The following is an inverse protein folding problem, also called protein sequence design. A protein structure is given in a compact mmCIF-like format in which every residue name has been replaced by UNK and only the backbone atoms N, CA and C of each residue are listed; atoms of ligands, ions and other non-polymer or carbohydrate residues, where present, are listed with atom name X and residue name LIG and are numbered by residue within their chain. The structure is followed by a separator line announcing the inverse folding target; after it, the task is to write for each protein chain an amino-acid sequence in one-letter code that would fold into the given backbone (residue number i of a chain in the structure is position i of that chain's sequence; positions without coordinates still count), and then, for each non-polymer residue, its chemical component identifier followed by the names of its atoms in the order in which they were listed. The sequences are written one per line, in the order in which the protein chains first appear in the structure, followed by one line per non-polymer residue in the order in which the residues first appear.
data_IF_909837495658
#
_entry.id   IF_909837495658
#
_cell.length_a   1.000
_cell.length_b   1.000
_cell.length_c   1.000
_cell.angle_alpha   90.00
_cell.angle_beta   90.00
_cell.angle_gamma   90.00
#
_symmetry.space_group_name_H-M   'P 1'
#
loop_
_entity.id
_entity.type
_entity.pdbx_description
1 polymer ?
#
# COMPACT_ATOMS: atom_id res chain seq x y z
N UNK A 1 -19.94 5.47 30.80
CA UNK A 1 -18.72 5.04 31.43
C UNK A 1 -18.49 4.14 32.01
N UNK A 2 -18.74 4.05 32.80
CA UNK A 2 -18.88 2.62 34.05
C UNK A 2 -19.97 1.57 33.60
N UNK A 3 -21.22 1.88 33.01
CA UNK A 3 -21.32 1.20 32.41
C UNK A 3 -21.50 0.56 31.32
N UNK A 4 -20.72 1.16 30.59
CA UNK A 4 -19.63 0.29 29.05
C UNK A 4 -18.41 -0.98 29.94
N UNK A 5 -17.85 -0.24 30.75
CA UNK A 5 -16.67 -0.92 31.32
C UNK A 5 -17.81 -2.38 32.19
N UNK A 6 -18.72 -2.26 32.78
CA UNK A 6 -19.36 -3.40 33.39
C UNK A 6 -19.68 -4.19 32.68
N UNK A 7 -20.37 -3.35 31.25
CA UNK A 7 -20.81 -4.88 30.18
C UNK A 7 -19.33 -5.60 29.38
N UNK A 8 -18.30 -5.00 29.20
CA UNK A 8 -17.25 -5.31 28.55
C UNK A 8 -16.59 -6.26 29.89
N UNK A 9 -16.46 -6.24 31.09
CA UNK A 9 -15.77 -6.92 32.32
C UNK A 9 -16.97 -8.19 32.45
N UNK A 10 -18.03 -8.35 31.92
CA UNK A 10 -19.12 -9.51 32.48
C UNK A 10 -19.01 -9.93 30.87
N UNK A 11 -18.65 -9.98 29.82
CA UNK A 11 -19.00 -10.34 27.90
C UNK A 11 -17.76 -10.88 27.56
N UNK A 12 -16.42 -10.53 28.12
CA UNK A 12 -14.94 -10.38 27.40
C UNK A 12 -14.20 -10.62 28.57
N UNK A 13 -13.29 -12.04 28.19
CA UNK A 13 -12.58 -12.60 28.96
C UNK A 13 -11.13 -11.52 28.98
N UNK A 14 -10.88 -11.17 29.85
CA UNK A 14 -9.24 -10.05 30.17
C UNK A 14 -8.45 -9.83 28.98
N UNK A 15 -8.35 -11.04 28.11
CA UNK A 15 -7.07 -10.89 27.16
C UNK A 15 -8.55 -9.75 25.60
N UNK A 16 -9.46 -10.44 25.41
CA UNK A 16 -10.27 -9.94 24.40
C UNK A 16 -10.88 -8.28 24.95
N UNK A 17 -11.02 -8.59 26.54
CA UNK A 17 -11.28 -7.00 26.69
C UNK A 17 -9.94 -6.05 26.34
N UNK A 18 -8.92 -6.74 26.90
CA UNK A 18 -7.58 -5.46 26.55
C UNK A 18 -7.29 -5.20 24.80
N UNK A 19 -7.71 -5.98 24.24
CA UNK A 19 -7.60 -5.87 22.38
C UNK A 19 -8.77 -5.11 22.27
N UNK A 20 -10.14 -4.40 22.44
CA UNK A 20 -10.66 -3.76 22.53
C UNK A 20 -10.52 -1.93 22.59
N UNK A 21 -10.18 -2.51 24.08
CA UNK A 21 -9.65 -1.67 24.80
C UNK A 21 -8.44 -0.49 24.70
N UNK A 22 -7.41 -1.20 23.71
CA UNK A 22 -5.93 -1.11 23.53
C UNK A 22 -6.88 -0.71 21.97
N UNK A 23 -7.33 -0.71 21.49
CA UNK A 23 -8.12 0.00 19.97
C UNK A 23 -8.72 1.49 20.21
N UNK A 24 -9.34 1.29 21.11
CA UNK A 24 -10.26 2.79 21.77
C UNK A 24 -9.01 3.38 22.47
N UNK A 25 -7.82 2.88 22.87
CA UNK A 25 -6.88 4.06 23.62
C UNK A 25 -6.11 4.63 21.99
N UNK A 26 -6.19 3.80 21.04
CA UNK A 26 -5.43 4.25 19.77
C UNK A 26 -5.69 5.11 18.49
N UNK A 27 -7.12 5.35 18.75
CA UNK A 27 -7.91 6.00 18.41
C UNK A 27 -8.18 7.53 18.89
N UNK A 28 -8.61 8.84 18.65
CA UNK A 28 -9.16 9.76 18.79
C UNK A 28 -10.73 10.36 17.83
N UNK A 29 -10.96 9.20 17.19
CA UNK A 29 -12.07 9.37 16.32
C UNK A 29 -13.46 9.24 17.18
N UNK A 30 -14.05 10.61 17.46
CA UNK A 30 -15.57 10.32 18.36
C UNK A 30 -16.71 9.32 17.37
N UNK A 31 -16.68 9.46 15.99
CA UNK A 31 -17.71 8.46 15.41
C UNK A 31 -16.99 6.66 15.58
N UNK A 32 -16.13 6.49 15.76
CA UNK A 32 -15.54 5.38 15.81
C UNK A 32 -15.52 4.85 16.95
N UNK A 33 -15.88 5.97 18.57
CA UNK A 33 -16.44 5.63 19.32
C UNK A 33 -18.14 5.25 20.10
N UNK A 34 -18.37 6.14 19.33
CA UNK A 34 -19.80 6.26 18.81
C UNK A 34 -20.41 4.74 18.18
N UNK A 35 -19.06 4.46 17.05
CA UNK A 35 -19.87 3.15 16.72
C UNK A 35 -19.58 1.97 17.22
N UNK A 36 -18.63 2.01 18.18
CA UNK A 36 -18.31 0.98 19.27
C UNK A 36 -19.23 1.16 20.26
N UNK A 37 -19.99 2.30 20.75
CA UNK A 37 -21.05 2.20 21.82
C UNK A 37 -22.50 1.52 21.47
N UNK A 38 -22.66 1.82 20.11
CA UNK A 38 -24.27 1.86 19.59
C UNK A 38 -23.71 -0.26 18.95
N UNK A 39 -22.64 -0.80 19.36
CA UNK A 39 -22.40 -1.80 18.42
C UNK A 39 -21.68 -2.87 18.90
N UNK A 40 -21.51 -2.56 20.75
CA UNK A 40 -20.88 -3.21 21.91
C UNK A 40 -21.28 -4.57 21.68
N UNK A 41 -22.67 -5.41 21.94
CA UNK A 41 -23.08 -6.59 21.68
C UNK A 41 -22.35 -7.21 20.41
N UNK A 42 -23.03 -6.33 19.26
CA UNK A 42 -22.39 -7.43 18.09
C UNK A 42 -20.63 -7.58 18.24
N UNK A 43 -19.81 -6.59 18.80
CA UNK A 43 -18.75 -6.83 19.11
C UNK A 43 -17.81 -7.68 20.13
N UNK A 44 -18.98 -7.32 21.36
CA UNK A 44 -18.64 -8.79 22.00
C UNK A 44 -18.54 -10.14 21.29
N UNK A 45 -19.52 -10.44 20.79
CA UNK A 45 -20.57 -11.62 19.93
C UNK A 45 -19.17 -12.14 18.95
N UNK A 46 -18.52 -11.19 18.45
CA UNK A 46 -17.61 -11.53 17.30
C UNK A 46 -16.94 -11.94 18.17
N UNK A 47 -15.96 -11.28 19.40
CA UNK A 47 -14.94 -11.10 19.68
C UNK A 47 -14.50 -12.69 20.39
N UNK A 48 -15.41 -13.22 20.66
CA UNK A 48 -16.07 -14.65 21.84
C UNK A 48 -16.10 -15.69 20.47
N UNK A 49 -16.22 -15.27 19.41
CA UNK A 49 -16.40 -16.31 18.36
C UNK A 49 -15.38 -17.39 17.53
N UNK A 50 -15.51 -18.61 17.81
CA UNK A 50 -14.86 -19.70 17.03
C UNK A 50 -13.77 -18.93 16.23
N UNK A 51 -14.19 -18.37 14.91
CA UNK A 51 -14.07 -17.70 13.68
C UNK A 51 -12.59 -16.52 14.07
N UNK A 52 -13.21 -15.69 15.34
CA UNK A 52 -12.30 -14.54 15.51
C UNK A 52 -10.58 -15.28 16.39
N UNK A 53 -11.34 -16.29 16.89
CA UNK A 53 -9.77 -16.70 17.76
C UNK A 53 -9.20 -17.67 16.73
N UNK A 54 -10.14 -18.14 15.80
CA UNK A 54 -8.57 -19.01 14.73
C UNK A 54 -8.17 -18.51 13.79
N UNK A 55 -9.24 -16.99 13.74
CA UNK A 55 -8.18 -16.03 12.53
C UNK A 55 -7.44 -15.22 12.93
N UNK A 56 -7.34 -14.50 14.14
CA UNK A 56 -6.87 -13.46 15.01
C UNK A 56 -5.61 -13.67 16.37
N UNK A 57 -6.34 -15.35 17.28
CA UNK A 57 -5.19 -15.45 17.93
C UNK A 57 -4.55 -16.26 17.80
N UNK A 58 -4.92 -17.23 17.05
CA UNK A 58 -3.94 -18.80 16.75
C UNK A 58 -2.87 -18.27 16.07
N UNK A 59 -3.12 -17.20 15.50
CA UNK A 59 -2.22 -16.77 14.38
C UNK A 59 -1.42 -15.22 14.68
N UNK A 60 -1.81 -15.11 16.38
CA UNK A 60 -1.46 -13.85 16.77
C UNK A 60 -1.24 -12.56 16.01
N UNK A 61 -2.40 -12.35 15.47
CA UNK A 61 -2.21 -11.14 14.72
C UNK A 61 -2.32 -9.60 15.26
N UNK A 62 -1.16 -8.62 14.84
CA UNK A 62 -1.09 -7.92 15.92
C UNK A 62 -2.71 -6.78 16.07
N UNK A 63 -3.11 -6.54 14.83
CA UNK A 63 -4.13 -5.94 14.59
C UNK A 63 -5.65 -6.61 14.51
N UNK A 64 -6.29 -7.28 15.40
CA UNK A 64 -7.30 -8.04 15.51
C UNK A 64 -8.60 -7.56 14.90
N UNK A 65 -9.43 -7.74 13.94
CA UNK A 65 -10.56 -6.95 13.55
C UNK A 65 -11.67 -6.82 14.60
N UNK A 66 -12.20 -5.74 14.92
CA UNK A 66 -13.27 -5.61 16.58
C UNK A 66 -14.36 -5.88 15.90
N UNK A 67 -14.82 -6.10 14.50
CA UNK A 67 -16.19 -6.91 14.16
C UNK A 67 -15.85 -7.64 13.10
N UNK A 68 -16.63 -8.59 12.67
CA UNK A 68 -16.53 -9.24 11.47
C UNK A 68 -16.70 -8.47 10.16
N UNK A 69 -15.52 -8.97 9.24
CA UNK A 69 -15.16 -8.12 8.03
C UNK A 69 -16.50 -8.51 7.13
N UNK A 70 -16.66 -9.51 7.20
CA UNK A 70 -17.51 -10.29 6.44
C UNK A 70 -19.23 -9.66 5.80
N UNK A 71 -19.23 -9.17 7.16
CA UNK A 71 -21.12 -8.98 7.51
C UNK A 71 -20.97 -7.26 7.53
N UNK A 72 -20.01 -6.42 7.19
CA UNK A 72 -20.40 -5.38 7.38
C UNK A 72 -20.94 -4.50 5.85
N UNK A 73 -21.72 -3.62 5.79
CA UNK A 73 -21.64 -2.62 4.58
C UNK A 73 -20.79 -1.84 4.17
N UNK A 74 -20.45 -1.80 3.18
CA UNK A 74 -18.71 -1.21 2.85
C UNK A 74 -19.10 -0.24 1.89
N UNK A 75 -18.76 0.98 1.74
CA UNK A 75 -18.81 2.30 0.71
C UNK A 75 -17.69 2.41 0.09
N UNK A 76 -17.50 3.27 -1.04
CA UNK A 76 -16.32 4.35 -0.82
C UNK A 76 -16.00 5.33 -0.33
N UNK A 77 -16.75 5.96 0.47
CA UNK A 77 -16.95 7.09 1.16
C UNK A 77 -15.51 7.29 2.42
N UNK A 78 -15.04 8.30 2.69
CA UNK A 78 -14.01 8.88 3.56
C UNK A 78 -14.54 8.45 4.70
N UNK A 79 -15.61 8.61 5.10
CA UNK A 79 -15.93 7.94 6.62
C UNK A 79 -15.89 6.87 6.49
N UNK A 80 -16.21 5.70 6.09
CA UNK A 80 -16.13 4.24 5.66
C UNK A 80 -14.95 3.72 6.11
N UNK A 81 -14.06 4.20 5.19
CA UNK A 81 -12.35 4.18 5.35
C UNK A 81 -11.46 4.21 6.71
N UNK A 82 -12.50 5.77 7.06
CA UNK A 82 -11.63 6.07 8.45
C UNK A 82 -11.91 4.74 9.57
N UNK A 83 -13.44 4.97 9.57
CA UNK A 83 -13.74 4.02 10.38
C UNK A 83 -12.78 2.18 10.54
N UNK A 84 -12.90 1.66 9.28
CA UNK A 84 -12.49 0.95 9.09
C UNK A 84 -11.06 0.52 9.82
N UNK A 85 -10.47 1.08 9.21
CA UNK A 85 -8.81 1.65 10.38
C UNK A 85 -8.87 1.80 11.28
N UNK A 86 -9.84 2.30 12.15
CA UNK A 86 -10.13 2.47 13.62
C UNK A 86 -10.56 1.41 13.77
N UNK A 87 -11.80 0.36 13.27
CA UNK A 87 -11.57 -1.06 13.76
C UNK A 87 -10.77 -1.91 12.97
N UNK A 88 -9.59 -1.93 12.57
CA UNK A 88 -8.89 -3.28 12.30
C UNK A 88 -8.99 -3.73 11.03
N UNK A 89 -10.03 -2.93 10.09
CA UNK A 89 -10.71 -3.95 9.06
C UNK A 89 -9.07 -4.67 8.25
N UNK A 90 -9.27 -5.46 7.51
CA UNK A 90 -8.43 -5.91 6.44
C UNK A 90 -8.87 -5.23 5.66
N UNK A 91 -8.08 -4.38 4.40
CA UNK A 91 -8.73 -3.94 3.14
C UNK A 91 -9.07 -5.29 2.47
N UNK A 92 -9.93 -4.54 1.47
CA UNK A 92 -10.87 -5.71 0.46
C UNK A 92 -9.98 -6.21 -0.33
N UNK A 93 -10.24 -7.51 -0.26
CA UNK A 93 -9.19 -8.62 -1.35
C UNK A 93 -9.27 -8.61 -2.29
N UNK A 94 -9.78 -7.98 -3.15
CA UNK A 94 -10.41 -7.71 -4.99
C UNK A 94 -9.33 -7.17 -5.88
N UNK A 95 -8.32 -6.05 -5.00
CA UNK A 95 -6.95 -5.98 -5.58
C UNK A 95 -6.32 -7.03 -6.40
N UNK A 96 -5.54 -6.68 -7.73
CA UNK A 96 -5.15 -7.99 -8.45
C UNK A 96 -4.25 -7.98 -8.14
N UNK A 97 -3.24 -7.08 -7.06
CA UNK A 97 -1.82 -7.80 -7.12
C UNK A 97 -1.08 -6.59 -5.77
N UNK A 98 -0.17 -6.85 -5.24
CA UNK A 98 0.51 -5.43 -4.56
C UNK A 98 1.94 -5.64 -5.60
N UNK A 99 2.33 -4.52 -6.33
CA UNK A 99 3.99 -4.04 -7.18
C UNK A 99 4.59 -3.44 -5.51
N UNK A 100 5.93 -4.08 -4.96
CA UNK A 100 6.68 -4.08 -4.39
C UNK A 100 7.78 -2.84 -5.36
N UNK A 101 8.20 -2.21 -5.39
CA UNK A 101 8.85 -0.84 -6.34
C UNK A 101 9.92 -0.39 -5.43
N UNK A 102 10.82 -1.05 -5.26
CA UNK A 102 11.95 -0.77 -4.81
C UNK A 102 12.77 0.83 -5.27
N UNK A 103 13.46 1.88 -4.63
CA UNK A 103 13.70 3.08 -5.40
C UNK A 103 14.85 2.42 -6.87
N UNK A 104 14.86 2.83 -8.24
CA UNK A 104 16.33 2.20 -9.29
C UNK A 104 15.40 1.11 -9.59
N UNK A 105 14.02 0.62 -9.58
CA UNK A 105 13.78 -0.72 -10.48
C UNK A 105 13.00 -0.28 -11.69
N UNK A 106 12.85 0.74 -12.14
CA UNK A 106 12.02 0.96 -12.96
C UNK A 106 10.47 1.30 -12.61
N UNK A 107 10.23 1.65 -11.51
CA UNK A 107 8.89 1.35 -11.00
C UNK A 107 7.84 2.28 -12.16
N UNK A 108 7.99 3.77 -12.48
CA UNK A 108 7.73 5.22 -12.96
C UNK A 108 7.10 4.31 -14.04
N UNK A 109 7.86 3.62 -14.94
CA UNK A 109 7.68 2.94 -16.09
C UNK A 109 6.41 1.93 -16.07
N UNK A 110 6.66 0.88 -14.80
CA UNK A 110 6.04 -0.08 -14.83
C UNK A 110 4.63 0.34 -14.40
N UNK A 111 4.63 1.25 -13.47
CA UNK A 111 3.27 1.54 -13.67
C UNK A 111 2.87 2.55 -14.66
N UNK A 112 3.31 3.08 -15.36
CA UNK A 112 2.73 3.69 -16.91
C UNK A 112 2.10 2.36 -17.51
N UNK A 113 2.73 1.48 -17.87
CA UNK A 113 2.26 0.27 -18.51
C UNK A 113 1.18 -0.46 -17.35
N UNK A 114 1.05 -0.37 -16.89
CA UNK A 114 -0.28 -0.90 -15.77
C UNK A 114 -1.58 0.26 -15.64
N UNK A 115 -1.46 1.63 -15.29
CA UNK A 115 -2.09 2.29 -16.00
C UNK A 115 -2.70 2.96 -17.17
N UNK A 116 -1.80 2.88 -17.87
CA UNK A 116 -2.39 3.45 -19.36
C UNK A 116 -2.18 2.35 -20.42
N UNK A 117 -1.50 1.19 -20.35
CA UNK A 117 -1.50 0.53 -21.07
C UNK A 117 -2.69 -0.83 -20.74
N UNK A 118 -2.73 -1.25 -19.91
CA UNK A 118 -3.38 -2.18 -19.43
C UNK A 118 -4.88 -1.96 -18.13
N UNK A 119 -5.35 -0.76 -18.37
CA UNK A 119 -6.08 -0.03 -17.15
C UNK A 119 -6.32 -0.61 -15.53
N UNK A 120 -5.22 -0.67 -15.56
CA UNK A 120 -4.98 -1.43 -14.09
C UNK A 120 -4.66 0.20 -13.35
N UNK A 121 -5.52 0.69 -12.85
CA UNK A 121 -5.67 1.63 -11.30
C UNK A 121 -4.37 1.17 -10.60
N UNK A 122 -3.04 1.97 -10.26
CA UNK A 122 -1.72 1.61 -9.56
C UNK A 122 -1.44 3.32 -9.16
N UNK A 123 -1.86 3.97 -8.16
CA UNK A 123 -0.63 5.06 -7.58
C UNK A 123 0.70 4.74 -7.53
N UNK A 124 1.05 5.61 -7.58
CA UNK A 124 3.02 5.61 -7.23
C UNK A 124 2.90 6.06 -5.88
N UNK A 125 3.47 4.83 -5.23
CA UNK A 125 3.59 4.93 -3.74
C UNK A 125 3.60 6.55 -3.04
N UNK A 126 5.03 6.99 -3.88
CA UNK A 126 5.67 8.74 -3.82
C UNK A 126 4.85 9.15 -4.02
N UNK A 127 3.89 9.55 -4.33
CA UNK A 127 2.63 10.70 -4.85
C UNK A 127 1.73 10.07 -3.63
N UNK A 128 1.71 9.16 -2.78
CA UNK A 128 0.64 9.16 -2.06
C UNK A 128 1.19 10.07 -0.01
N UNK A 129 0.26 10.37 0.06
CA UNK A 129 0.27 11.00 1.62
C UNK A 129 1.53 10.34 2.22
N UNK A 130 2.43 10.96 3.25
CA UNK A 130 3.39 10.30 3.67
C UNK A 130 2.83 9.93 5.23
N UNK A 131 1.48 9.02 5.55
CA UNK A 131 0.91 8.52 6.53
C UNK A 131 -0.29 7.62 6.05
N UNK A 132 0.17 6.42 6.78
CA UNK A 132 -0.36 4.84 6.65
C UNK A 132 -2.06 4.56 6.60
N UNK A 133 -2.21 5.20 7.88
CA UNK A 133 -3.88 5.65 7.27
C UNK A 133 -4.14 5.85 6.33
N UNK A 134 -3.44 7.43 6.52
CA UNK A 134 -4.64 7.88 4.38
C UNK A 134 -4.10 7.30 3.28
N UNK A 135 -2.86 5.96 3.14
CA UNK A 135 -3.09 5.66 2.40
C UNK A 135 -4.06 4.24 2.33
N UNK A 136 -3.80 3.74 3.67
CA UNK A 136 -4.95 2.73 4.17
C UNK A 136 -6.33 3.22 3.42
N UNK A 137 -6.70 4.45 3.72
CA UNK A 137 -7.94 5.12 3.69
C UNK A 137 -8.11 5.28 2.31
N UNK A 138 -7.08 6.15 0.94
CA UNK A 138 -7.08 6.28 0.13
C UNK A 138 -7.52 4.35 -1.16
N UNK A 139 -6.45 3.29 -0.13
CA UNK A 139 -6.91 2.54 -1.33
C UNK A 139 -8.22 1.34 -0.86
N UNK A 140 -9.05 1.99 0.22
CA UNK A 140 -10.06 1.43 0.95
C UNK A 140 -11.16 1.90 0.15
N UNK A 141 -11.45 3.50 -0.45
CA UNK A 141 -12.21 4.28 -1.11
C UNK A 141 -11.83 3.98 -3.07
N UNK A 142 -10.72 3.33 -3.51
CA UNK A 142 -10.67 3.02 -4.21
C UNK A 142 -10.91 1.56 -4.62
N UNK A 143 -11.06 0.84 -3.57
CA UNK A 143 -11.30 -0.53 -4.11
C UNK A 143 -12.96 -0.46 -3.90
N UNK A 144 -13.60 0.09 -2.86
CA UNK A 144 -14.89 0.44 -2.93
C UNK A 144 -15.32 1.15 -3.57
N UNK A 145 -14.81 1.73 -4.83
CA UNK A 145 -15.68 2.66 -5.77
C UNK A 145 -15.90 1.67 -7.54
N UNK A 146 -16.87 1.42 -7.50
CA UNK A 146 -17.47 0.88 -8.89
C UNK A 146 -17.03 1.64 -10.19
N UNK A 147 -16.42 2.35 -10.36
CA UNK A 147 -15.35 2.76 -11.54
C UNK A 147 -14.18 2.75 -11.61
N UNK A 148 -13.74 1.90 -10.61
CA UNK A 148 -12.45 1.14 -10.64
C UNK A 148 -12.66 -0.23 -10.97
N UNK A 149 -12.37 -0.57 -12.59
CA UNK A 149 -12.37 -2.17 -12.85
C UNK A 149 -11.56 -2.84 -11.99
N UNK A 150 -10.29 -2.68 -12.50
CA UNK A 150 -9.09 -3.10 -11.93
C UNK A 150 -8.14 -2.30 -10.79
N UNK A 151 -7.70 -2.33 -9.76
CA UNK A 151 -6.80 -1.90 -9.01
C UNK A 151 -5.67 -3.01 -8.27
N UNK A 152 -4.21 -2.24 -7.92
CA UNK A 152 -3.26 -2.96 -7.84
C UNK A 152 -2.40 -1.84 -6.75
N UNK A 153 -2.15 -2.24 -5.88
CA UNK A 153 -1.08 -1.61 -4.30
C UNK A 153 0.29 -1.54 -4.98
N UNK A 154 0.42 -0.63 -4.70
CA UNK A 154 2.24 -0.09 -4.73
C UNK A 154 2.51 0.35 -3.22
N UNK A 155 3.91 -0.10 -3.35
CA UNK A 155 4.78 0.07 -1.78
C UNK A 155 6.47 0.03 -2.57
N UNK A 156 6.84 1.31 -2.08
CA UNK A 156 7.90 1.32 -2.65
C UNK A 156 9.00 2.67 -1.28
N UNK A 157 8.54 2.06 -0.02
CA UNK A 157 9.45 2.91 1.00
C UNK A 157 8.71 1.58 2.43
N UNK A 158 9.39 2.21 3.30
CA UNK A 158 8.87 1.64 4.91
C UNK A 158 8.75 2.58 5.81
N UNK A 159 9.28 4.03 5.11
CA UNK A 159 9.71 4.41 6.56
C UNK A 159 8.32 5.28 7.09
N UNK A 160 6.98 4.70 6.91
CA UNK A 160 5.88 6.23 7.33
C UNK A 160 5.31 5.60 8.74
N UNK A 161 4.72 6.73 9.45
CA UNK A 161 4.21 6.75 10.59
C UNK A 161 2.87 5.22 10.78
N UNK A 162 2.59 4.38 11.09
CA UNK A 162 1.63 3.05 11.51
C UNK A 162 2.10 1.95 10.80
N UNK A 163 3.14 2.13 9.74
CA UNK A 163 3.20 1.15 8.65
C UNK A 163 2.81 -0.29 9.04
N UNK A 164 3.54 -0.75 9.92
CA UNK A 164 3.23 -2.10 10.27
C UNK A 164 1.87 -2.82 10.64
N UNK A 165 1.24 -1.68 11.06
CA UNK A 165 -0.74 -2.07 10.73
C UNK A 165 -1.15 -1.85 9.79
N UNK A 166 -0.63 -0.64 8.79
CA UNK A 166 -1.44 -0.87 7.18
C UNK A 166 -0.59 -2.53 6.63
N UNK A 167 0.41 -3.17 6.91
CA UNK A 167 1.28 -3.94 5.95
C UNK A 167 0.30 -5.18 6.91
N UNK A 168 -0.25 -5.22 8.21
CA UNK A 168 -0.91 -6.26 9.34
C UNK A 168 -2.26 -6.23 8.26
N UNK A 169 -2.40 -5.06 7.66
CA UNK A 169 -3.92 -4.70 7.05
C UNK A 169 -4.26 -5.66 5.43
N UNK A 170 -3.25 -5.82 4.80
CA UNK A 170 -2.98 -6.29 3.68
C UNK A 170 -3.27 -8.11 3.93
N UNK A 171 -3.65 -8.71 2.67
CA UNK A 171 -4.13 -9.86 2.72
C UNK A 171 -2.27 -10.65 2.38
N UNK A 172 -1.96 -11.65 3.46
CA UNK A 172 -0.79 -12.46 3.60
C UNK A 172 -0.37 -12.75 2.54
N UNK A 173 -1.46 -13.54 1.90
CA UNK A 173 -1.60 -14.67 0.88
C UNK A 173 -1.84 -13.69 -0.60
N UNK A 174 -1.34 -12.08 -0.13
CA UNK A 174 -1.55 -11.31 -1.98
C UNK A 174 -0.57 -11.96 -3.08
N UNK A 175 -1.27 -11.65 -4.15
CA UNK A 175 0.25 -11.92 -5.35
C UNK A 175 0.93 -10.98 -5.47
N UNK A 176 2.01 -10.74 -5.41
CA UNK A 176 3.18 -10.02 -5.67
C UNK A 176 3.70 -9.43 -6.60
N UNK A 177 4.30 -8.53 -7.58
CA UNK A 177 5.07 -8.29 -7.80
C UNK A 177 5.99 -7.77 -7.54
N UNK A 178 7.30 -8.18 -7.33
CA UNK A 178 8.42 -7.26 -6.88
C UNK A 178 9.37 -6.60 -7.68
N UNK A 179 9.36 -5.03 -7.85
CA UNK A 179 10.61 -4.97 -9.01
C UNK A 179 12.06 -5.44 -8.19
N UNK A 180 13.23 -5.77 -9.04
CA UNK A 180 14.28 -5.92 -9.14
C UNK A 180 15.50 -5.38 -10.00
N UNK A 181 16.59 -5.62 -9.57
CA UNK A 181 17.57 -4.93 -10.14
C UNK A 181 18.78 -5.60 -9.87
N UNK A 182 20.03 -5.31 -10.03
CA UNK A 182 21.08 -6.05 -9.83
C UNK A 182 21.59 -4.91 -8.79
N UNK A 183 21.93 -5.59 -7.80
CA UNK A 183 22.67 -4.46 -6.49
C UNK A 183 23.57 -3.30 -6.92
N UNK A 184 24.46 -3.57 -7.98
CA UNK A 184 25.33 -2.71 -8.10
C UNK A 184 24.79 -1.73 -9.47
N UNK A 185 23.38 -1.80 -9.96
CA UNK A 185 23.65 -0.96 -10.88
C UNK A 185 22.06 -0.02 -9.86
N UNK A 186 21.28 -0.44 -9.01
CA UNK A 186 20.55 0.39 -7.78
C UNK A 186 21.72 1.23 -7.68
N UNK A 187 22.82 0.65 -7.12
CA UNK A 187 23.68 2.09 -6.53
C UNK A 187 23.89 3.05 -7.46
N UNK A 188 24.27 1.96 -8.53
CA UNK A 188 24.67 3.65 -9.30
C UNK A 188 23.60 3.91 -9.60
N UNK A 189 22.66 3.87 -9.55
CA UNK A 189 21.63 4.78 -9.98
C UNK A 189 20.96 5.62 -9.02
N UNK A 190 21.27 5.10 -7.58
CA UNK A 190 20.71 5.97 -6.13
C UNK A 190 21.72 7.41 -6.26
N UNK A 191 23.09 6.54 -6.54
CA UNK A 191 24.01 7.64 -6.39
C UNK A 191 24.80 8.21 -7.22
N UNK A 192 24.43 8.04 -8.81
CA UNK A 192 24.44 8.86 -9.38
C UNK A 192 23.41 9.35 -10.56
N UNK A 193 22.65 9.55 -9.93
CA UNK A 193 21.39 10.55 -10.12
C UNK A 193 21.19 11.84 -9.68
N UNK A 194 20.83 12.98 -10.43
CA UNK A 194 20.61 14.37 -10.50
C UNK A 194 19.93 14.32 -10.14
N UNK A 195 19.79 14.63 -8.78
CA UNK A 195 18.31 14.99 -7.76
C UNK A 195 17.67 16.37 -8.25
N UNK A 196 18.54 17.09 -8.80
CA UNK A 196 17.78 18.70 -8.87
C UNK A 196 16.81 18.30 -10.15
N UNK A 197 16.94 17.25 -10.75
CA UNK A 197 16.18 17.39 -12.11
C UNK A 197 14.75 16.20 -11.80
N UNK A 198 14.84 16.00 -10.42
CA UNK A 198 13.52 14.73 -10.19
C UNK A 198 12.00 15.33 -10.46
N UNK A 199 12.08 16.90 -10.19
CA UNK A 199 10.64 18.33 -10.63
C UNK A 199 11.33 18.91 -11.47
N UNK A 200 10.39 18.43 -12.80
CA UNK A 200 10.34 18.91 -14.33
C UNK A 200 10.17 20.36 -13.71
N UNK A 201 11.03 20.96 -14.03
CA UNK A 201 11.20 23.03 -13.32
C UNK A 201 11.15 24.06 -14.55
N UNK A 202 10.65 23.45 -15.63
CA UNK A 202 10.31 24.12 -17.02
C UNK A 202 8.72 24.24 -17.70
N UNK A 203 8.48 25.04 -18.25
CA UNK A 203 7.08 25.38 -18.27
C UNK A 203 6.39 23.89 -19.35
N UNK A 204 5.57 23.58 -19.05
CA UNK A 204 4.95 22.01 -19.65
C UNK A 204 4.36 22.23 -20.99
N UNK A 205 3.73 23.76 -21.19
CA UNK A 205 3.15 23.75 -22.37
C UNK A 205 4.14 23.95 -23.64
N UNK A 206 4.53 23.42 -24.69
CA UNK A 206 4.67 23.62 -26.56
C UNK A 206 3.77 24.12 -27.08
N UNK A 207 4.37 25.18 -27.41
CA UNK A 207 3.74 25.89 -28.43
C UNK A 207 4.70 26.69 -29.30
N UNK A 208 4.74 26.89 -29.98
CA UNK A 208 5.27 27.82 -31.39
C UNK A 208 6.25 28.59 -30.67
N UNK A 209 6.16 29.86 -29.60
CA UNK A 209 6.39 30.50 -28.69
C UNK A 209 7.07 29.88 -27.67
N UNK A 210 7.77 28.93 -27.99
CA UNK A 210 8.04 28.06 -26.47
C UNK A 210 9.75 28.10 -26.97
N UNK A 211 10.50 28.83 -25.90
CA UNK A 211 11.45 28.62 -25.33
C UNK A 211 12.36 27.45 -25.24
N UNK A 212 12.69 26.38 -26.64
CA UNK A 212 13.38 25.45 -26.33
C UNK A 212 14.48 25.27 -25.21
N UNK A 213 15.20 26.14 -25.20
CA UNK A 213 16.46 26.39 -24.23
C UNK A 213 15.94 26.10 -22.67
N UNK A 214 14.91 26.10 -22.51
CA UNK A 214 14.00 25.62 -21.02
C UNK A 214 14.65 23.89 -20.98
N UNK A 215 13.69 23.66 -21.90
CA UNK A 215 14.00 22.25 -22.17
C UNK A 215 15.42 21.38 -22.32
N UNK A 216 16.65 22.23 -22.81
CA UNK A 216 17.52 21.93 -23.41
C UNK A 216 18.41 22.31 -21.75
N UNK A 217 18.29 23.44 -21.44
CA UNK A 217 19.24 23.04 -19.96
C UNK A 217 18.66 22.21 -19.04
N UNK A 218 17.25 21.74 -19.06
CA UNK A 218 17.08 20.76 -17.88
C UNK A 218 17.77 19.39 -18.50
N UNK A 219 17.86 19.22 -19.58
CA UNK A 219 18.46 17.78 -20.06
C UNK A 219 19.98 18.48 -20.25
N UNK A 220 20.60 19.15 -20.38
CA UNK A 220 22.19 19.31 -20.38
C UNK A 220 22.73 18.78 -18.98
N UNK A 221 24.03 17.91 -18.88
CA UNK A 221 24.00 17.14 -17.54
C UNK A 221 25.19 17.86 -16.63
N UNK A 222 24.60 17.30 -15.37
CA UNK A 222 25.12 18.53 -14.52
C UNK A 222 26.00 16.92 -13.71
N UNK A 223 27.31 17.67 -13.57
CA UNK A 223 28.29 16.63 -13.20
C UNK A 223 28.18 16.80 -11.20
N UNK A 224 26.98 16.43 -10.81
CA UNK A 224 27.13 16.18 -9.66
C UNK A 224 27.66 15.28 -8.29
N UNK A 225 28.25 15.71 -7.41
CA UNK A 225 28.98 15.28 -6.63
C UNK A 225 28.33 13.82 -5.87
N UNK A 226 28.49 12.89 -5.92
CA UNK A 226 27.76 11.62 -5.25
C UNK A 226 27.39 11.72 -3.95
N UNK A 227 26.09 11.85 -3.09
CA UNK A 227 25.93 11.87 -2.01
C UNK A 227 25.53 10.19 -2.15
N UNK A 228 26.32 10.10 -0.42
CA UNK A 228 25.75 8.56 -0.36
C UNK A 228 24.85 8.90 1.02
N UNK A 229 23.30 8.50 0.68
CA UNK A 229 22.51 8.28 2.14
C UNK A 229 22.69 7.19 2.30
N UNK A 230 23.14 6.57 3.55
CA UNK A 230 22.48 4.81 3.94
C UNK A 230 20.80 4.59 4.28
N UNK A 231 20.64 5.89 5.10
CA UNK A 231 19.29 5.79 5.76
C UNK A 231 18.17 5.58 4.31
N UNK A 232 18.34 6.28 3.17
CA UNK A 232 17.54 6.19 2.13
C UNK A 232 17.66 5.01 1.21
N UNK A 233 19.03 4.30 1.42
CA UNK A 233 19.31 2.86 0.66
C UNK A 233 18.17 2.05 2.16
N UNK A 234 18.25 1.95 2.89
CA UNK A 234 17.40 1.25 4.20
C UNK A 234 16.23 1.29 4.30
N UNK A 235 15.93 2.43 3.63
CA UNK A 235 14.36 2.82 3.65
C UNK A 235 13.66 2.97 2.25
N UNK A 236 14.15 2.92 1.34
CA UNK A 236 13.26 3.23 -0.29
C UNK A 236 14.49 2.19 -1.09
N UNK A 237 15.19 1.51 -0.87
CA UNK A 237 15.87 0.69 -1.96
C UNK A 237 16.33 -0.62 -1.49
N UNK A 238 16.45 -1.10 -0.31
CA UNK A 238 16.54 -2.04 0.20
C UNK A 238 15.75 -2.99 1.34
N UNK A 239 14.87 -2.53 0.85
CA UNK A 239 13.03 -2.64 1.39
C UNK A 239 12.50 -4.18 1.61
N UNK A 240 13.14 -4.78 0.85
CA UNK A 240 12.64 -6.04 0.42
C UNK A 240 12.38 -7.41 1.39
N UNK A 241 14.17 -7.35 2.23
CA UNK A 241 13.93 -8.00 3.18
C UNK A 241 12.75 -7.57 4.65
N UNK A 242 12.28 -6.81 4.74
CA UNK A 242 11.14 -5.47 5.86
C UNK A 242 10.11 -6.12 5.37
N UNK A 243 9.51 -6.05 3.95
CA UNK A 243 8.26 -6.64 3.46
C UNK A 243 8.05 -8.13 3.73
N UNK A 244 8.92 -8.91 3.32
CA UNK A 244 8.72 -10.11 2.91
C UNK A 244 8.41 -10.78 4.53
N UNK A 245 8.28 -10.09 5.51
CA UNK A 245 7.75 -10.66 7.00
C UNK A 245 6.11 -10.88 6.87
N UNK A 246 5.95 -9.79 5.96
CA UNK A 246 4.25 -9.12 5.99
C UNK A 246 3.24 -10.45 4.73
N UNK A 247 4.24 -10.78 3.95
CA UNK A 247 3.58 -11.66 2.97
C UNK A 247 4.23 -13.05 2.42
N UNK A 248 3.27 -13.85 2.37
CA UNK A 248 3.62 -15.21 1.54
C UNK A 248 5.06 -14.86 0.32
N UNK A 249 6.33 -15.57 0.76
CA UNK A 249 7.07 -15.62 -0.07
C UNK A 249 7.07 -16.30 -1.21
N UNK A 250 5.87 -17.26 -1.20
CA UNK A 250 5.63 -17.96 -2.48
C UNK A 250 4.86 -17.59 -3.30
N UNK A 251 4.19 -16.10 -3.08
CA UNK A 251 3.39 -15.95 -3.54
C UNK A 251 3.83 -14.38 -4.44
N UNK A 252 5.28 -14.35 -4.28
CA UNK A 252 6.55 -13.09 -4.79
C UNK A 252 7.07 -13.91 -6.31
N UNK A 253 6.33 -12.60 -7.65
CA UNK A 253 7.23 -13.05 -8.94
C UNK A 253 8.02 -12.00 -8.75
N UNK A 254 9.18 -12.05 -8.91
CA UNK A 254 10.37 -10.78 -9.42
C UNK A 254 10.37 -10.43 -10.58
N UNK A 255 10.29 -8.97 -10.60
CA UNK A 255 10.29 -8.72 -12.05
C UNK A 255 11.75 -7.62 -12.21
N UNK A 256 12.76 -8.58 -13.03
CA UNK A 256 14.15 -7.44 -13.59
C UNK A 256 13.48 -6.26 -14.11
N UNK A 257 13.84 -5.37 -13.51
CA UNK A 257 13.98 -3.71 -14.94
C UNK A 257 14.25 -3.81 -16.05
N UNK A 258 15.04 -5.21 -16.23
CA UNK A 258 15.67 -5.18 -17.56
C UNK A 258 14.38 -5.74 -18.43
N UNK A 259 13.65 -6.35 -17.74
CA UNK A 259 12.23 -7.23 -18.65
C UNK A 259 11.18 -5.98 -19.07
N UNK A 260 11.13 -4.75 -18.48
CA UNK A 260 10.40 -3.59 -19.35
C UNK A 260 11.52 -2.68 -19.65
N UNK A 261 11.79 -3.20 -20.55
CA UNK A 261 12.49 -2.69 -21.44
C UNK A 261 11.70 -2.23 -22.79
N UNK A 262 12.11 -1.41 -23.52
CA UNK A 262 11.15 -1.24 -24.93
C UNK A 262 11.18 -2.51 -25.43
N UNK A 263 12.45 -3.64 -25.81
CA UNK A 263 12.09 -5.03 -26.36
C UNK A 263 11.30 -5.76 -26.14
N UNK A 264 11.18 -5.44 -25.12
CA UNK A 264 10.50 -7.09 -24.00
C UNK A 264 9.37 -6.65 -23.49
N UNK A 265 9.01 -5.32 -22.91
CA UNK A 265 8.05 -4.65 -22.13
C UNK A 265 6.37 -5.35 -22.68
N UNK A 266 6.38 -5.76 -23.92
CA UNK A 266 4.90 -5.81 -24.74
C UNK A 266 4.78 -7.34 -24.34
N UNK A 267 5.90 -8.31 -24.69
CA UNK A 267 5.53 -9.52 -23.94
C UNK A 267 5.69 -10.10 -22.03
N UNK A 268 6.89 -9.57 -21.66
CA UNK A 268 6.15 -9.02 -20.39
C UNK A 268 4.71 -8.79 -19.97
N UNK A 269 4.56 -7.70 -20.35
CA UNK A 269 3.13 -7.28 -19.99
C UNK A 269 2.00 -8.10 -20.18
N UNK A 270 2.09 -9.03 -21.37
CA UNK A 270 1.46 -9.62 -21.47
C UNK A 270 1.61 -11.50 -20.81
N UNK A 271 2.43 -11.41 -20.65
CA UNK A 271 2.58 -12.89 -19.38
C UNK A 271 2.56 -12.19 -18.00
N UNK A 272 2.32 -11.36 -17.47
CA UNK A 272 1.56 -10.31 -16.56
C UNK A 272 0.43 -10.66 -16.59
N UNK A 273 -0.13 -10.30 -17.23
CA UNK A 273 -1.50 -9.93 -17.76
C UNK A 273 -2.18 -11.10 -17.38
N UNK A 274 -1.88 -12.47 -17.81
CA UNK A 274 -2.31 -13.74 -17.60
C UNK A 274 -1.73 -14.30 -15.95
N UNK A 275 -0.81 -14.09 -15.65
CA UNK A 275 -0.83 -14.57 -14.24
C UNK A 275 -1.36 -14.07 -13.28
N UNK A 276 -1.14 -12.95 -13.37
CA UNK A 276 -2.26 -11.97 -12.15
C UNK A 276 -3.56 -11.16 -12.44
N UNK A 277 -3.84 -11.58 -13.75
CA UNK A 277 -5.21 -11.79 -13.94
C UNK A 277 -5.67 -10.24 -14.32
N UNK A 278 -5.01 -9.54 -14.89
CA UNK A 278 -5.61 -8.04 -15.52
C UNK A 278 -5.48 -8.23 -17.10
N UNK A 279 -6.20 -6.84 -17.36
CA UNK A 279 -6.10 -6.51 -18.82
C UNK A 279 -4.78 -6.47 -19.41
N UNK A 280 -4.48 -7.26 -20.44
CA UNK A 280 -2.83 -6.97 -21.60
C UNK A 280 -2.64 -5.67 -21.92
N UNK A 281 -1.78 -5.50 -22.71
CA UNK A 281 -1.35 -4.15 -23.36
C UNK A 281 -2.73 -4.48 -25.14
N UNK A 282 -2.94 -3.18 -25.34
CA UNK A 282 -3.76 -3.46 -26.91
C UNK A 282 -2.47 -3.61 -28.12
#
# INVERSE_FOLDING_TARGET
MQNLLLYIKNNLTPTLAQILLQALKNSNNEKFFTFVLKNIETICTWLNSNEFRDRYLSTKHPYPALINPNFIEIDSSRHCAELAWDLNLPLPKHYKFIYISPHGVGAAAFLRYLNQCCDVTCFASWVLPPDSKERYCINYMCLNDNTIAQYAINISEINLPYFDKYLSLLDFNSKIICGVRDPIGLLKHSWGRDWSKVLRNYPSEFNLTYDWRYYINYLTHQNHKIKIDINELQQGVFIISYLLKYFNKDNVYYLDMEEIRQSKAFDTMNLLAINFNFTPPP
#
